data_IF_058555776648
#
_entry.id   IF_058555776648
#
_cell.length_a   1.000
_cell.length_b   1.000
_cell.length_c   1.000
_cell.angle_alpha   90.00
_cell.angle_beta   90.00
_cell.angle_gamma   90.00
#
_symmetry.space_group_name_H-M   'P 1'
#
loop_
_entity.id
_entity.type
_entity.pdbx_description
1 polymer ?
#
# COMPACT_ATOMS: atom_id res chain seq x y z
N UNK A 1 -6.80 16.54 6.33
CA UNK A 1 -7.64 16.42 5.17
C UNK A 1 -7.58 14.78 5.55
N UNK A 2 -8.59 13.96 5.56
CA UNK A 2 -9.66 13.17 6.34
C UNK A 2 -8.88 11.51 5.81
N UNK A 3 -7.97 11.79 4.38
CA UNK A 3 -8.04 10.59 3.66
C UNK A 3 -6.74 9.49 4.47
N UNK A 4 -6.33 9.61 5.54
CA UNK A 4 -4.89 9.29 5.68
C UNK A 4 -5.03 8.13 6.90
N UNK A 5 -6.21 8.24 7.73
CA UNK A 5 -5.46 6.90 8.51
C UNK A 5 -6.44 5.42 8.91
N UNK A 6 -7.31 5.26 7.39
CA UNK A 6 -7.99 3.91 7.25
C UNK A 6 -7.53 3.24 6.24
N UNK A 7 -6.45 3.82 5.16
CA UNK A 7 -5.75 2.76 4.64
C UNK A 7 -4.85 2.37 4.97
N UNK A 8 -4.18 2.74 5.91
CA UNK A 8 -3.21 1.59 6.44
C UNK A 8 -3.97 0.87 7.41
N UNK A 9 -3.05 -0.65 7.66
CA UNK A 9 -3.36 -1.60 8.47
C UNK A 9 -2.53 -1.16 10.00
N UNK A 10 -2.54 -1.28 10.80
CA UNK A 10 -2.00 -1.32 12.47
C UNK A 10 -0.73 -1.94 12.69
N UNK A 11 -0.29 -2.60 11.95
CA UNK A 11 0.85 -3.20 11.43
C UNK A 11 2.06 -2.57 10.91
N UNK A 12 1.05 -0.93 9.89
CA UNK A 12 2.40 -0.69 9.58
C UNK A 12 3.03 -0.02 10.10
N UNK A 13 4.75 0.30 10.07
CA UNK A 13 5.49 0.98 10.95
C UNK A 13 5.75 2.09 9.84
N UNK A 14 5.50 3.29 10.29
CA UNK A 14 5.71 4.44 9.16
C UNK A 14 7.00 5.29 9.51
N UNK A 15 7.45 5.08 10.86
CA UNK A 15 8.71 5.03 10.98
C UNK A 15 10.32 4.42 10.48
N UNK A 16 9.97 2.86 10.20
CA UNK A 16 10.62 2.24 9.38
C UNK A 16 10.97 2.79 7.49
N UNK A 17 9.28 3.30 7.41
CA UNK A 17 9.67 3.72 5.88
C UNK A 17 10.09 5.12 5.54
N UNK A 18 10.13 5.52 6.28
CA UNK A 18 10.47 6.83 6.61
C UNK A 18 12.05 6.73 6.31
N UNK A 19 12.56 5.84 7.25
CA UNK A 19 13.87 5.64 7.18
C UNK A 19 14.70 4.91 5.76
N UNK A 20 14.14 4.17 5.53
CA UNK A 20 13.96 3.43 4.38
C UNK A 20 13.93 3.98 3.13
N UNK A 21 13.41 5.15 3.11
CA UNK A 21 13.16 5.77 1.82
C UNK A 21 13.77 7.47 2.18
N UNK A 22 14.23 7.50 3.33
CA UNK A 22 15.72 8.70 2.96
C UNK A 22 16.31 9.11 2.32
N UNK A 23 16.11 10.32 1.34
CA UNK A 23 17.21 10.51 0.25
C UNK A 23 16.21 10.26 -1.17
N UNK A 24 15.39 9.83 -1.34
CA UNK A 24 13.98 9.82 -1.99
C UNK A 24 13.15 10.66 -2.49
N UNK A 25 13.20 11.29 -3.86
CA UNK A 25 12.06 12.35 -4.15
C UNK A 25 11.05 12.15 -3.56
N UNK A 26 9.71 13.08 -4.00
CA UNK A 26 8.56 12.69 -4.13
C UNK A 26 8.26 11.98 -4.91
N UNK A 27 8.25 12.06 -6.56
CA UNK A 27 8.20 11.03 -7.63
C UNK A 27 8.18 9.56 -7.15
N UNK A 28 9.67 9.14 -6.70
CA UNK A 28 9.64 8.29 -5.79
C UNK A 28 8.99 7.52 -4.65
N UNK A 29 8.28 8.46 -3.81
CA UNK A 29 7.43 7.96 -2.75
C UNK A 29 6.11 7.46 -3.56
N UNK A 30 5.75 8.54 -4.20
CA UNK A 30 4.24 8.44 -4.80
C UNK A 30 4.22 6.88 -5.87
N UNK A 31 5.77 6.59 -6.66
CA UNK A 31 5.57 5.38 -7.05
C UNK A 31 5.60 4.29 -6.44
N UNK A 32 6.51 4.31 -5.20
CA UNK A 32 6.46 3.45 -3.62
C UNK A 32 5.14 2.71 -3.36
N UNK A 33 4.13 4.08 -2.75
CA UNK A 33 2.83 4.20 -2.71
C UNK A 33 2.10 3.73 -3.45
N UNK A 34 2.02 3.97 -4.53
CA UNK A 34 1.35 3.52 -5.89
C UNK A 34 1.51 1.99 -6.26
N UNK A 35 2.69 1.15 -5.99
CA UNK A 35 3.02 -0.19 -5.95
C UNK A 35 2.41 -0.95 -4.75
N UNK A 36 2.70 -0.20 -3.50
CA UNK A 36 2.35 -0.95 -2.15
C UNK A 36 0.51 -1.20 -1.97
N UNK A 37 -0.41 0.18 -3.16
CA UNK A 37 -1.69 0.32 -3.20
C UNK A 37 -2.39 -1.23 -4.29
N UNK A 38 -1.15 -1.35 -5.40
CA UNK A 38 -1.36 -2.17 -6.61
C UNK A 38 -1.40 -3.66 -6.17
N UNK A 39 -0.53 -3.90 -4.42
CA UNK A 39 -0.01 -5.13 -4.17
C UNK A 39 -1.68 -5.08 -3.30
N UNK A 40 -1.83 -4.44 -2.52
CA UNK A 40 -2.91 -4.42 -1.69
C UNK A 40 -4.39 -4.88 -2.28
N UNK A 41 -4.59 -4.19 -3.22
CA UNK A 41 -5.56 -4.54 -4.62
C UNK A 41 -5.40 -5.90 -4.91
N UNK A 42 -4.14 -6.68 -5.56
CA UNK A 42 -4.52 -7.69 -6.14
C UNK A 42 -4.76 -8.99 -4.80
N UNK A 43 -4.30 -8.22 -3.51
CA UNK A 43 -4.66 -9.12 -2.59
C UNK A 43 -5.84 -8.84 -2.44
N UNK A 44 -6.25 -8.13 -2.66
CA UNK A 44 -7.99 -8.15 -1.99
C UNK A 44 -9.09 -9.11 -3.11
N UNK A 45 -8.47 -8.58 -4.50
CA UNK A 45 -9.18 -9.22 -5.41
C UNK A 45 -9.09 -10.85 -5.38
N UNK A 46 -7.84 -11.35 -4.98
CA UNK A 46 -7.42 -12.55 -4.64
C UNK A 46 -8.03 -13.65 -3.66
N UNK A 47 -8.54 -12.33 -2.71
CA UNK A 47 -9.23 -13.40 -1.52
C UNK A 47 -10.69 -13.39 -1.53
N UNK A 48 -11.50 -12.26 -2.20
CA UNK A 48 -12.89 -12.80 -2.56
C UNK A 48 -12.86 -13.21 -4.18
N UNK A 49 -13.55 -14.59 -4.45
CA UNK A 49 -13.77 -14.98 -5.62
C UNK A 49 -14.77 -13.79 -6.52
N UNK A 50 -15.81 -13.20 -5.99
CA UNK A 50 -17.16 -12.33 -6.24
C UNK A 50 -16.86 -10.71 -5.54
N UNK A 51 -15.93 -9.92 -6.03
CA UNK A 51 -15.87 -8.62 -5.19
C UNK A 51 -16.99 -7.94 -6.77
N UNK A 52 -17.38 -7.03 -6.18
CA UNK A 52 -18.37 -5.92 -7.13
C UNK A 52 -17.48 -4.76 -6.57
N UNK A 53 -16.36 -4.62 -7.57
CA UNK A 53 -15.10 -4.03 -7.84
C UNK A 53 -15.45 -2.22 -7.49
N UNK A 54 -16.97 -2.04 -8.11
CA UNK A 54 -17.47 -0.92 -7.81
C UNK A 54 -18.02 -0.01 -6.88
N UNK A 55 -18.14 -0.87 -5.59
CA UNK A 55 -19.22 -0.82 -4.29
C UNK A 55 -18.10 -0.94 -3.54
N UNK A 56 -17.60 -2.83 -3.55
CA UNK A 56 -17.16 -3.03 -1.82
C UNK A 56 -15.58 -3.28 -1.46
N UNK A 57 -14.56 -3.00 -3.17
CA UNK A 57 -13.19 -3.32 -2.56
C UNK A 57 -12.53 -2.08 -2.21
N UNK A 58 -13.20 -0.68 -1.98
CA UNK A 58 -12.08 0.27 -1.83
C UNK A 58 -12.17 0.32 -0.34
N UNK A 59 -13.36 -0.15 0.47
CA UNK A 59 -13.40 -0.04 2.00
C UNK A 59 -13.21 -1.12 2.62
N UNK A 60 -12.54 -1.92 2.13
CA UNK A 60 -11.58 -3.17 3.04
C UNK A 60 -10.78 -3.43 2.43
N UNK A 61 -9.90 -2.97 1.68
CA UNK A 61 -8.80 -2.96 0.97
C UNK A 61 -7.88 -1.84 2.08
N UNK A 62 -6.96 -2.45 2.77
CA UNK A 62 -6.07 -1.63 3.67
C UNK A 62 -4.49 -1.96 3.06
N UNK A 63 -4.14 -1.29 3.57
CA UNK A 63 -2.04 -1.90 2.95
C UNK A 63 -1.67 -2.21 4.36
N UNK A 64 -0.93 -3.15 4.27
CA UNK A 64 -0.19 -3.71 5.44
C UNK A 64 1.27 -3.52 5.25
N UNK A 65 2.08 -4.03 6.65
CA UNK A 65 3.79 -4.18 6.12
C UNK A 65 3.97 -4.44 5.11
N UNK A 66 2.88 -5.96 4.37
CA UNK A 66 4.17 -6.66 3.61
C UNK A 66 3.76 -5.89 2.08
N UNK A 67 2.76 -5.14 2.06
CA UNK A 67 2.83 -4.83 0.38
C UNK A 67 3.62 -3.81 0.54
N UNK A 68 4.33 -3.07 1.60
CA UNK A 68 5.05 -1.63 1.41
C UNK A 68 6.55 -2.77 1.19
N UNK A 69 6.76 -3.32 2.34
CA UNK A 69 8.20 -4.09 1.71
C UNK A 69 7.87 -4.88 0.39
N UNK A 70 7.14 -5.45 0.10
CA UNK A 70 7.38 -5.39 -1.17
C UNK A 70 7.51 -4.77 -2.08
N UNK A 71 7.05 -3.59 -1.78
CA UNK A 71 7.16 -2.21 -2.92
C UNK A 71 8.29 -1.98 -2.76
N UNK A 72 8.96 -1.65 -1.05
CA UNK A 72 10.47 -1.31 -1.32
C UNK A 72 11.41 -2.09 -2.25
N UNK A 73 11.30 -3.61 -2.62
CA UNK A 73 11.98 -4.54 -2.83
C UNK A 73 11.92 -4.19 -4.44
N UNK A 74 10.27 -4.58 -5.00
CA UNK A 74 10.61 -3.75 -6.30
C UNK A 74 11.35 -2.33 -7.25
N UNK A 75 10.88 -1.84 -6.03
CA UNK A 75 11.59 0.10 -6.29
C UNK A 75 12.90 -0.28 -6.61
N UNK A 76 13.47 -1.19 -6.15
CA UNK A 76 15.03 -1.32 -5.65
C UNK A 76 15.57 -2.36 -7.09
N UNK A 77 14.88 -2.79 -7.88
CA UNK A 77 15.03 -3.53 -9.17
C UNK A 77 15.31 -3.17 -10.09
#
# INVERSE_FOLDING_TARGET
CMLQQHLLEQDVDIERIIYDTHGLLGAHIEQLVRIAINNALRRGVMAHETLDVDKTLPEQIRINSFDLTNACEKYNQ
#
